data_IF_438305608091
#
_entry.id   IF_438305608091
#
_cell.length_a   1.000
_cell.length_b   1.000
_cell.length_c   1.000
_cell.angle_alpha   90.00
_cell.angle_beta   90.00
_cell.angle_gamma   90.00
#
_symmetry.space_group_name_H-M   'P 1'
#
loop_
_entity.id
_entity.type
_entity.pdbx_description
1 polymer ?
#
# COMPACT_ATOMS: atom_id res chain seq x y z
N UNK A 1 -6.41 18.53 -15.60
CA UNK A 1 -6.60 17.43 -14.62
C UNK A 1 -7.40 17.90 -13.81
N UNK A 2 -8.93 17.17 -13.78
CA UNK A 2 -9.58 17.32 -12.73
C UNK A 2 -9.42 16.23 -11.57
N UNK A 3 -8.89 16.28 -10.30
CA UNK A 3 -8.28 15.41 -8.98
C UNK A 3 -10.11 15.00 -8.83
N UNK A 4 -10.53 13.73 -8.94
CA UNK A 4 -11.95 13.49 -8.90
C UNK A 4 -12.19 12.70 -7.62
N UNK A 5 -12.36 12.96 -6.36
CA UNK A 5 -11.56 12.00 -5.00
C UNK A 5 -13.03 11.13 -4.96
N UNK A 6 -14.24 11.66 -5.46
CA UNK A 6 -15.51 10.48 -5.34
C UNK A 6 -14.99 8.94 -6.04
N UNK A 7 -14.05 8.82 -7.09
CA UNK A 7 -14.04 8.37 -7.58
C UNK A 7 -12.82 7.17 -6.43
N UNK A 8 -12.47 7.53 -5.34
CA UNK A 8 -11.54 6.91 -4.57
C UNK A 8 -12.36 5.86 -3.78
N UNK A 9 -11.69 4.46 -4.07
CA UNK A 9 -11.89 3.41 -2.98
C UNK A 9 -11.80 3.35 -1.82
N UNK A 10 -12.52 3.13 -0.53
CA UNK A 10 -12.03 3.03 0.93
C UNK A 10 -10.65 2.04 1.07
N UNK A 11 -10.60 0.81 0.31
CA UNK A 11 -9.14 0.72 0.30
C UNK A 11 -7.94 1.48 -0.65
N UNK A 12 -8.02 2.32 -1.39
CA UNK A 12 -7.39 3.12 -1.85
C UNK A 12 -6.59 4.21 -0.69
N UNK A 13 -8.16 4.86 -0.19
CA UNK A 13 -7.63 5.83 0.88
C UNK A 13 -6.85 5.60 1.89
N UNK A 14 -7.02 4.09 2.19
CA UNK A 14 -6.31 3.63 3.45
C UNK A 14 -4.64 3.74 2.69
N UNK A 15 -4.83 3.21 1.42
CA UNK A 15 -3.52 2.93 0.54
C UNK A 15 -2.79 4.50 1.03
N UNK A 16 -3.66 5.17 0.67
CA UNK A 16 -2.89 6.61 0.54
C UNK A 16 -2.56 7.54 1.40
N UNK A 17 -3.15 6.92 2.96
CA UNK A 17 -2.58 7.53 4.24
C UNK A 17 -1.70 6.77 5.02
N UNK A 18 -1.32 5.63 4.56
CA UNK A 18 -0.44 4.50 4.69
C UNK A 18 0.65 5.28 3.98
N UNK A 19 0.49 5.07 2.90
CA UNK A 19 2.27 5.80 2.02
C UNK A 19 2.54 7.42 2.59
N UNK A 20 1.82 7.84 3.13
CA UNK A 20 1.87 9.33 3.35
C UNK A 20 2.43 9.54 5.04
N UNK A 21 1.64 8.43 5.95
CA UNK A 21 2.41 8.08 7.28
C UNK A 21 3.81 7.21 7.16
N UNK A 22 3.68 6.77 6.22
CA UNK A 22 5.15 5.73 5.89
C UNK A 22 6.48 6.52 5.63
N UNK A 23 6.06 7.68 4.62
CA UNK A 23 6.59 8.69 3.98
C UNK A 23 7.34 9.94 5.60
N UNK A 24 6.29 10.20 5.79
CA UNK A 24 6.63 11.47 6.76
C UNK A 24 7.32 10.69 7.99
N UNK A 25 7.16 9.74 8.34
CA UNK A 25 7.51 8.68 9.94
C UNK A 25 9.13 8.33 8.41
N UNK A 26 9.26 8.42 7.99
CA UNK A 26 10.73 8.12 7.04
C UNK A 26 11.59 9.16 7.14
N UNK A 27 10.95 10.70 7.08
CA UNK A 27 11.92 11.59 6.87
C UNK A 27 11.73 12.56 8.16
N UNK A 28 11.04 12.57 9.19
CA UNK A 28 10.44 13.01 10.11
C UNK A 28 10.70 12.75 11.22
N UNK A 29 11.19 11.60 11.94
CA UNK A 29 10.98 10.94 12.93
C UNK A 29 12.34 10.10 12.72
N UNK A 30 12.45 9.71 14.38
CA UNK A 30 13.74 9.31 14.61
C UNK A 30 13.52 7.78 14.96
N UNK A 31 14.64 7.09 14.40
CA UNK A 31 13.94 5.59 13.97
C UNK A 31 15.06 4.87 15.18
N UNK A 32 16.36 5.10 15.49
CA UNK A 32 17.06 4.58 16.21
C UNK A 32 17.57 5.64 16.93
N UNK A 33 18.21 5.55 18.53
CA UNK A 33 19.77 6.16 18.69
C UNK A 33 19.73 5.91 19.93
N UNK A 34 21.16 5.79 20.29
CA UNK A 34 21.55 5.39 21.68
C UNK A 34 22.26 6.67 22.50
N UNK A 35 21.58 6.61 23.36
CA UNK A 35 21.47 8.27 24.27
C UNK A 35 21.18 9.41 23.31
N UNK A 36 21.96 10.37 23.70
CA UNK A 36 22.03 11.96 22.89
C UNK A 36 22.12 11.76 21.47
N UNK A 37 22.36 10.81 21.09
CA UNK A 37 22.82 10.33 19.18
C UNK A 37 21.43 9.62 18.81
N UNK A 38 21.02 10.34 17.94
CA UNK A 38 19.86 9.72 17.24
C UNK A 38 19.62 9.48 15.62
N UNK A 39 19.46 8.49 14.84
CA UNK A 39 19.51 8.66 13.60
C UNK A 39 17.99 8.53 13.07
N UNK A 40 18.00 9.34 12.05
CA UNK A 40 16.16 9.57 10.97
C UNK A 40 15.86 7.94 10.51
N UNK A 41 15.08 7.21 9.62
CA UNK A 41 14.58 6.60 9.11
C UNK A 41 15.29 6.48 8.02
N UNK A 42 15.74 7.52 7.00
CA UNK A 42 16.66 7.49 6.12
C UNK A 42 18.34 6.96 6.06
N UNK A 43 19.15 7.21 6.82
CA UNK A 43 19.97 6.65 7.31
C UNK A 43 20.32 5.75 8.09
N UNK A 44 19.67 5.48 9.12
CA UNK A 44 19.54 3.73 9.75
C UNK A 44 19.18 3.10 8.85
N UNK A 45 18.45 3.32 7.14
CA UNK A 45 18.41 1.92 6.36
C UNK A 45 18.78 2.09 5.23
N UNK A 46 20.32 1.84 5.53
CA UNK A 46 20.98 2.57 3.91
C UNK A 46 21.21 1.05 3.03
N UNK A 47 20.17 0.14 2.79
CA UNK A 47 20.05 -0.88 1.96
C UNK A 47 18.28 -0.64 1.81
N UNK A 48 17.85 -1.01 2.81
CA UNK A 48 16.28 -0.84 2.54
C UNK A 48 15.32 -0.13 2.56
N UNK A 49 16.37 1.56 2.51
CA UNK A 49 15.54 3.04 1.75
C UNK A 49 14.90 3.49 0.55
N UNK A 50 15.49 2.32 -0.67
CA UNK A 50 15.42 2.55 -1.82
C UNK A 50 13.86 1.33 -1.41
N UNK A 51 13.41 0.19 -0.99
CA UNK A 51 12.68 -0.26 -0.96
C UNK A 51 11.67 0.62 -0.60
N UNK A 52 11.61 0.68 0.69
CA UNK A 52 10.32 1.66 1.17
C UNK A 52 10.22 2.80 0.19
N UNK A 53 10.62 3.86 -0.35
CA UNK A 53 10.68 4.48 -1.27
C UNK A 53 10.27 4.31 -2.45
N UNK A 54 10.53 3.38 -3.24
CA UNK A 54 9.72 2.57 -4.31
C UNK A 54 8.08 1.89 -3.82
N UNK A 55 7.93 1.54 -2.78
CA UNK A 55 6.61 1.45 -1.82
C UNK A 55 5.80 2.33 -1.82
N UNK A 56 6.62 3.46 -1.15
CA UNK A 56 5.71 4.31 -0.86
C UNK A 56 5.13 5.47 -2.84
N UNK A 57 6.07 5.59 -3.41
CA UNK A 57 6.11 5.74 -4.44
C UNK A 57 4.89 5.14 -5.34
N UNK A 58 5.20 3.91 -5.36
CA UNK A 58 4.31 2.98 -6.46
C UNK A 58 2.69 2.98 -5.56
N UNK A 59 2.46 2.66 -4.24
CA UNK A 59 1.16 3.28 -3.26
C UNK A 59 0.57 4.86 -3.60
N UNK A 60 1.77 6.02 -3.93
CA UNK A 60 1.15 7.16 -4.33
C UNK A 60 0.76 7.26 -5.78
N UNK A 61 1.45 6.67 -6.52
CA UNK A 61 0.98 6.30 -8.49
C UNK A 61 -0.56 5.44 -8.30
N UNK A 62 -0.23 4.39 -7.60
CA UNK A 62 -1.76 3.52 -7.33
C UNK A 62 -2.89 4.64 -7.70
N UNK A 63 -2.99 5.11 -6.14
CA UNK A 63 -4.04 6.61 -6.23
C UNK A 63 -3.88 7.31 -7.06
N UNK A 64 -3.15 8.10 -7.66
CA UNK A 64 -2.85 8.62 -8.24
C UNK A 64 -3.55 8.28 -9.88
N UNK A 65 -3.48 6.81 -10.55
CA UNK A 65 -3.86 6.60 -11.45
C UNK A 65 -5.75 5.87 -10.90
N UNK A 66 -5.53 6.07 -9.95
CA UNK A 66 -7.31 5.51 -9.89
C UNK A 66 -8.21 7.17 -9.38
N UNK A 67 -7.76 7.94 -9.21
CA UNK A 67 -8.14 9.22 -9.61
C UNK A 67 -8.13 10.31 -10.36
N UNK A 68 -6.96 9.83 -11.58
CA UNK A 68 -7.07 10.19 -12.80
C UNK A 68 -7.88 9.45 -14.37
N UNK A 69 -7.82 8.18 -13.99
CA UNK A 69 -8.08 7.28 -15.51
C UNK A 69 -9.00 6.30 -15.49
N UNK A 70 -10.47 6.67 -15.92
CA UNK A 70 -11.95 6.17 -16.18
C UNK A 70 -11.12 4.45 -16.38
N UNK A 71 -10.01 3.66 -16.92
CA UNK A 71 -10.06 2.44 -17.24
C UNK A 71 -10.25 1.58 -16.38
N UNK A 72 -10.53 0.62 -15.96
CA UNK A 72 -10.68 -0.19 -14.56
C UNK A 72 -9.65 -1.53 -14.89
N UNK A 73 -9.08 -1.37 -15.63
CA UNK A 73 -7.82 -2.43 -16.14
C UNK A 73 -6.49 -2.26 -15.18
N UNK A 74 -6.25 -1.12 -15.20
CA UNK A 74 -4.31 -0.53 -14.75
C UNK A 74 -4.50 -0.89 -13.36
N UNK A 75 -5.62 -0.09 -12.32
CA UNK A 75 -5.99 -0.13 -10.78
C UNK A 75 -5.75 -1.48 -10.48
N UNK A 76 -5.98 -2.45 -10.99
CA UNK A 76 -6.16 -3.72 -10.43
C UNK A 76 -4.41 -4.46 -10.91
N UNK A 77 -3.56 -4.13 -12.01
CA UNK A 77 -2.39 -4.61 -11.94
C UNK A 77 -1.68 -3.77 -10.43
N UNK A 78 -1.75 -2.41 -10.69
CA UNK A 78 -1.12 -1.54 -9.91
C UNK A 78 -1.71 -1.84 -7.81
N UNK A 79 -2.69 -2.71 -7.99
CA UNK A 79 -3.15 -3.20 -6.23
C UNK A 79 -2.79 -4.17 -5.76
N UNK A 80 -2.31 -5.01 -6.90
CA UNK A 80 -1.60 -6.50 -6.75
C UNK A 80 0.52 -6.30 -6.39
N UNK A 81 0.59 -4.94 -7.63
CA UNK A 81 2.22 -4.85 -7.07
C UNK A 81 2.30 -4.32 -5.67
N UNK A 82 1.26 -3.52 -5.40
CA UNK A 82 1.74 -2.66 -4.19
C UNK A 82 1.20 -3.71 -3.01
N UNK A 83 0.39 -4.15 -3.15
CA UNK A 83 -0.10 -5.41 -2.09
C UNK A 83 1.70 -6.46 -1.75
N UNK A 84 1.98 -6.68 -2.76
CA UNK A 84 3.24 -7.53 -3.14
C UNK A 84 4.38 -6.63 -2.43
N UNK A 85 4.81 -5.53 -2.95
CA UNK A 85 6.09 -4.77 -2.46
C UNK A 85 5.70 -4.41 -1.12
N UNK A 86 4.10 -3.92 -1.01
CA UNK A 86 4.11 -3.70 0.87
C UNK A 86 4.25 -4.86 1.61
N UNK A 87 3.96 -6.36 1.51
CA UNK A 87 4.63 -7.23 2.21
C UNK A 87 5.73 -7.88 2.34
N UNK A 88 6.82 -7.28 1.08
CA UNK A 88 8.11 -7.37 1.16
C UNK A 88 8.77 -5.98 2.41
N UNK A 89 8.06 -5.07 2.05
CA UNK A 89 8.81 -3.95 2.98
C UNK A 89 7.92 -4.58 4.61
N UNK A 90 7.15 -4.57 4.75
CA UNK A 90 6.57 -5.43 5.95
C UNK A 90 7.47 -6.50 6.80
N UNK A 91 7.72 -7.40 5.85
CA UNK A 91 8.71 -8.36 5.90
C UNK A 91 10.36 -7.70 6.64
N UNK A 92 10.44 -6.92 5.62
CA UNK A 92 12.25 -6.33 5.75
C UNK A 92 12.19 -5.39 6.90
N UNK A 93 10.95 -4.68 7.10
CA UNK A 93 11.03 -3.88 8.48
C UNK A 93 11.36 -4.46 9.54
N UNK A 94 10.09 -5.58 9.76
CA UNK A 94 9.53 -6.75 10.98
C UNK A 94 11.41 -7.26 11.17
N UNK A 95 12.15 -7.40 10.27
CA UNK A 95 13.78 -8.27 10.03
C UNK A 95 13.95 -7.30 11.28
N UNK A 96 14.66 -6.10 10.55
CA UNK A 96 15.02 -4.91 10.98
C UNK A 96 14.55 -4.17 12.38
N UNK A 97 13.84 -4.27 12.49
CA UNK A 97 13.09 -3.47 14.07
C UNK A 97 13.50 -4.90 15.19
N UNK A 98 12.61 -6.23 14.77
CA UNK A 98 12.77 -6.92 15.92
C UNK A 98 14.30 -8.00 15.93
N UNK A 99 14.64 -8.16 14.79
CA UNK A 99 15.98 -8.97 14.83
C UNK A 99 17.14 -8.40 14.70
N UNK A 100 17.33 -7.44 13.88
CA UNK A 100 18.89 -7.28 13.43
C UNK A 100 18.39 -5.33 13.44
N UNK A 101 18.32 -4.67 14.91
CA UNK A 101 18.08 -3.89 15.13
C UNK A 101 20.00 -2.77 14.38
N UNK A 102 20.28 -1.93 13.81
CA UNK A 102 21.30 -1.68 13.44
C UNK A 102 21.75 -0.96 14.26
N UNK A 103 23.18 -1.36 14.57
CA UNK A 103 24.28 -0.82 15.25
C UNK A 103 24.29 0.15 16.07
N UNK A 104 23.53 1.54 15.93
CA UNK A 104 23.09 2.83 16.15
C UNK A 104 22.54 2.76 17.03
N UNK A 105 21.45 1.83 18.23
CA UNK A 105 21.09 1.80 19.33
C UNK A 105 19.78 0.92 19.51
N UNK A 106 19.24 1.27 20.57
CA UNK A 106 17.41 0.80 20.70
C UNK A 106 16.49 1.49 19.57
N UNK A 107 15.21 0.46 19.19
CA UNK A 107 14.29 1.14 17.96
C UNK A 107 13.19 2.14 18.77
N UNK A 108 13.09 3.42 18.35
CA UNK A 108 12.35 4.55 18.82
C UNK A 108 10.90 4.24 18.46
N UNK A 109 9.94 5.07 18.62
CA UNK A 109 8.39 5.38 18.46
C UNK A 109 8.74 5.00 16.88
N UNK A 110 9.60 6.59 16.13
CA UNK A 110 9.63 6.22 14.54
C UNK A 110 9.50 4.88 14.09
N UNK A 111 10.43 3.93 14.26
CA UNK A 111 10.70 2.30 14.13
C UNK A 111 9.33 1.72 13.71
N UNK A 112 8.50 1.93 15.15
CA UNK A 112 7.16 1.14 15.19
C UNK A 112 5.75 2.14 14.48
N UNK A 113 6.41 3.11 14.44
CA UNK A 113 5.24 4.13 13.06
C UNK A 113 5.34 3.70 11.78
N UNK A 114 6.28 3.51 11.16
CA UNK A 114 6.76 2.98 9.97
C UNK A 114 6.23 1.52 9.90
N UNK A 115 6.45 0.55 10.88
CA UNK A 115 6.22 -0.59 10.73
C UNK A 115 4.19 -0.66 10.52
N UNK A 116 3.79 -0.12 11.56
CA UNK A 116 2.22 -0.24 11.37
C UNK A 116 1.42 0.70 10.45
N UNK A 117 2.65 1.77 9.48
CA UNK A 117 2.18 2.30 8.76
C UNK A 117 2.02 1.23 7.12
N UNK A 118 3.22 0.85 7.13
CA UNK A 118 3.34 -0.59 6.00
C UNK A 118 2.04 -1.38 5.96
N UNK A 119 1.81 -2.10 7.22
CA UNK A 119 0.65 -2.69 7.39
C UNK A 119 -0.77 -2.23 7.55
N UNK A 120 -0.47 -1.31 7.68
CA UNK A 120 -1.74 0.01 6.67
C UNK A 120 -1.63 -0.65 5.06
N UNK A 121 -1.06 -0.11 5.02
CA UNK A 121 -0.52 0.13 3.57
C UNK A 121 -0.92 -1.66 2.68
N UNK A 122 -0.24 -2.28 3.15
CA UNK A 122 -1.09 -3.71 2.90
C UNK A 122 -1.98 -3.99 2.99
N UNK A 123 -3.01 -3.58 4.10
CA UNK A 123 -4.35 -4.15 4.61
C UNK A 123 -5.07 -3.59 3.35
N UNK A 124 -4.65 -1.35 3.12
CA UNK A 124 -5.41 -1.22 2.10
C UNK A 124 -5.06 -1.89 0.72
N UNK A 125 -4.26 -1.87 0.48
CA UNK A 125 -3.83 -2.90 -1.29
C UNK A 125 -4.87 -4.12 -1.27
N UNK A 126 -5.13 -5.11 -0.16
CA UNK A 126 -5.20 -6.14 -0.20
C UNK A 126 -6.88 -5.74 0.26
N UNK A 127 -7.47 -4.60 0.81
CA UNK A 127 -9.22 -4.26 0.85
C UNK A 127 -9.13 -3.89 -0.80
N UNK A 128 -8.49 -2.78 -1.90
CA UNK A 128 -8.59 -2.82 -3.05
C UNK A 128 -8.97 -3.80 -3.83
N UNK A 129 -7.74 -4.99 -4.20
CA UNK A 129 -8.17 -6.33 -4.84
C UNK A 129 -9.62 -7.21 -4.62
N UNK A 130 -10.13 -6.73 -2.89
CA UNK A 130 -11.66 -7.38 -2.85
C UNK A 130 -12.78 -6.00 -3.12
N UNK A 131 -11.92 -5.47 -3.53
CA UNK A 131 -13.29 -4.40 -4.13
C UNK A 131 -13.65 -4.42 -6.15
N UNK A 132 -12.83 -5.16 -6.24
CA UNK A 132 -12.64 -5.18 -8.04
C UNK A 132 -12.85 -7.00 -7.92
N UNK A 133 -13.51 -7.57 -7.36
CA UNK A 133 -14.62 -8.43 -7.02
C UNK A 133 -16.35 -8.50 -7.69
N UNK A 134 -16.81 -8.98 -8.24
CA UNK A 134 -18.13 -8.66 -8.89
C UNK A 134 -18.56 -8.74 -8.04
N UNK A 135 -19.15 -7.22 -7.35
CA UNK A 135 -20.02 -6.95 -6.44
C UNK A 135 -21.84 -8.18 -6.96
N UNK A 136 -22.40 -8.53 -5.85
CA UNK A 136 -23.92 -8.94 -5.90
C UNK A 136 -24.68 -8.09 -7.53
N UNK A 137 -24.37 -6.61 -7.24
CA UNK A 137 -25.06 -5.33 -8.46
C UNK A 137 -24.16 -5.72 -10.19
N UNK A 138 -22.98 -6.09 -10.09
CA UNK A 138 -23.07 -6.86 -11.13
C UNK A 138 -22.80 -8.15 -11.78
N UNK A 139 -23.69 -9.17 -10.62
CA UNK A 139 -23.95 -10.27 -10.95
C UNK A 139 -25.41 -10.13 -12.13
N UNK A 140 -25.20 -10.51 -13.50
CA UNK A 140 -26.47 -10.77 -14.39
C UNK A 140 -27.58 -10.76 -13.85
N UNK A 141 -28.36 -10.09 -13.75
CA UNK A 141 -29.67 -10.02 -13.08
C UNK A 141 -30.19 -11.31 -13.85
N UNK A 142 -30.22 -11.92 -14.79
CA UNK A 142 -30.82 -12.57 -15.98
C UNK A 142 -29.94 -13.61 -16.96
N UNK A 143 -29.54 -14.92 -16.19
CA UNK A 143 -28.85 -14.94 -17.59
C UNK A 143 -29.92 -15.57 -19.14
N UNK A 144 -29.26 -14.68 -19.80
CA UNK A 144 -29.47 -14.83 -21.19
C UNK A 144 -30.25 -16.29 -22.00
N UNK A 145 -31.11 -16.74 -21.56
CA UNK A 145 -31.62 -18.25 -21.75
C UNK A 145 -31.78 -18.46 -23.45
N UNK A 146 -31.18 -18.52 -24.27
CA UNK A 146 -31.71 -19.14 -25.50
C UNK A 146 -32.26 -19.81 -25.74
N UNK A 147 -33.55 -19.69 -26.25
CA UNK A 147 -34.74 -20.50 -26.49
C UNK A 147 -34.18 -21.42 -28.42
N UNK A 148 -33.77 -22.36 -27.64
CA UNK A 148 -33.64 -23.03 -29.11
C UNK A 148 -35.24 -23.79 -29.54
N UNK A 149 -35.45 -23.19 -30.18
CA UNK A 149 -36.62 -23.63 -31.35
C UNK A 149 -36.47 -25.20 -31.92
N UNK A 150 -36.98 -25.92 -31.70
CA UNK A 150 -36.92 -27.29 -31.30
C UNK A 150 -37.03 -27.56 -32.80
N UNK A 151 -35.57 -28.00 -33.35
CA UNK A 151 -35.69 -27.90 -35.09
C UNK A 151 -36.26 -29.83 -35.01
N UNK A 152 -37.46 -29.84 -35.32
CA UNK A 152 -38.42 -30.57 -36.00
C UNK A 152 -38.19 -30.96 -37.57
#
# INVERSE_FOLDING_TARGET
>A
MDFDRSRLRWGELIVAVGAIVLLASMLLLKWYGAGPTSVGGWNALTHIHWLLLVTILTGLALVFFQATRPAPAVPAALSVIVTVLGILTVVALVYRVAIAPPGAGDPRVGAFVALVSAIVLVYGGYRSMREEGTGAQDAPSEIETVELDSVT
#
